data_IF_112451213831
#
_entry.id   IF_112451213831
#
_cell.length_a   1.000
_cell.length_b   1.000
_cell.length_c   1.000
_cell.angle_alpha   90.00
_cell.angle_beta   90.00
_cell.angle_gamma   90.00
#
_symmetry.space_group_name_H-M   'P 1'
#
loop_
_entity.id
_entity.type
_entity.pdbx_description
1 polymer ?
#
# COMPACT_ATOMS: atom_id res chain seq x y z
N UNK A 1 -3.78 -10.53 -1.25
CA UNK A 1 -3.17 -10.11 -0.04
C UNK A 1 -3.95 -8.50 0.27
N UNK A 2 -3.89 -8.01 1.36
CA UNK A 2 -3.93 -6.55 1.93
C UNK A 2 -2.86 -6.62 2.75
N UNK A 3 -2.42 -5.56 2.69
CA UNK A 3 -0.96 -5.21 3.02
C UNK A 3 -1.37 -3.85 3.91
N UNK A 4 -0.96 -3.23 5.40
CA UNK A 4 -1.74 -1.86 5.49
C UNK A 4 -0.44 -1.19 5.84
N UNK A 5 0.01 0.54 5.58
CA UNK A 5 0.96 1.22 5.87
C UNK A 5 0.33 2.42 6.68
N UNK A 6 0.80 2.58 7.72
CA UNK A 6 0.53 3.97 9.01
C UNK A 6 1.28 5.05 7.95
N UNK A 7 0.97 6.26 7.22
CA UNK A 7 1.52 7.36 6.69
C UNK A 7 1.21 8.81 7.80
N UNK A 8 1.73 9.59 7.61
CA UNK A 8 1.31 10.99 8.55
C UNK A 8 -0.65 11.38 8.22
N UNK A 9 -0.89 10.79 9.10
CA UNK A 9 -2.11 10.78 8.89
C UNK A 9 -3.30 10.22 8.04
N UNK A 10 -2.88 9.37 7.41
CA UNK A 10 -3.46 8.25 6.21
C UNK A 10 -2.69 7.55 6.44
N UNK A 11 -3.72 5.88 6.28
CA UNK A 11 -3.71 4.85 5.55
C UNK A 11 -3.74 4.44 4.65
N UNK A 12 -2.43 3.92 3.81
CA UNK A 12 -2.69 3.31 2.80
C UNK A 12 -2.82 1.88 2.54
N UNK A 13 -3.53 1.53 1.89
CA UNK A 13 -3.74 -0.52 1.50
C UNK A 13 -3.14 -1.12 0.27
N UNK A 14 -2.69 -1.83 0.49
CA UNK A 14 -1.71 -2.05 -0.77
C UNK A 14 -2.20 -3.56 -1.15
N UNK A 15 -2.77 -3.12 -2.06
CA UNK A 15 -3.06 -4.90 -2.99
C UNK A 15 -2.10 -5.90 -3.10
N UNK A 16 -1.78 -7.08 -2.73
CA UNK A 16 -0.62 -7.75 -3.39
C UNK A 16 -1.12 -9.32 -4.27
N UNK A 17 -1.17 -9.37 -5.38
CA UNK A 17 -1.16 -11.08 -5.31
C UNK A 17 -0.45 -12.14 -4.26
N UNK A 18 0.91 -11.74 -3.95
CA UNK A 18 1.49 -12.69 -2.81
C UNK A 18 1.95 -11.83 -1.58
N UNK A 19 2.63 -12.34 -0.61
CA UNK A 19 2.77 -12.23 0.44
C UNK A 19 4.32 -10.74 0.12
N UNK A 20 4.38 -10.21 0.64
CA UNK A 20 4.90 -8.75 0.29
C UNK A 20 6.28 -9.12 0.87
N UNK A 21 7.26 -9.21 0.29
CA UNK A 21 8.79 -9.92 1.39
C UNK A 21 9.23 -8.34 1.93
N UNK A 22 10.50 -8.42 2.56
CA UNK A 22 10.97 -7.75 3.00
C UNK A 22 11.71 -6.65 2.69
N UNK A 23 12.36 -7.18 1.89
CA UNK A 23 12.98 -5.98 0.59
C UNK A 23 12.21 -5.04 0.23
N UNK A 24 11.07 -6.09 -0.41
CA UNK A 24 9.68 -4.54 -0.80
C UNK A 24 8.94 -4.33 0.14
N UNK A 25 8.85 -4.46 1.04
CA UNK A 25 8.58 -3.71 2.53
C UNK A 25 9.20 -2.47 2.97
N UNK A 26 10.57 -2.39 2.60
CA UNK A 26 11.53 -1.40 2.77
C UNK A 26 11.87 -0.47 1.98
N UNK A 27 11.14 -1.26 0.47
CA UNK A 27 11.14 -0.22 -0.88
C UNK A 27 9.98 0.44 -0.66
N UNK A 28 8.40 0.18 -0.13
CA UNK A 28 7.37 0.86 -0.34
C UNK A 28 7.62 1.66 0.97
N UNK A 29 8.33 1.18 1.90
CA UNK A 29 8.55 2.56 3.06
C UNK A 29 8.92 3.58 2.85
N UNK A 30 10.12 3.48 2.06
CA UNK A 30 10.44 4.16 1.05
C UNK A 30 9.79 5.22 0.31
N UNK A 31 8.95 4.74 -0.85
CA UNK A 31 7.88 5.18 -1.86
C UNK A 31 6.71 5.70 -0.79
N UNK A 32 6.61 5.39 0.57
CA UNK A 32 5.36 6.25 0.79
C UNK A 32 5.93 7.13 2.29
N UNK A 33 7.25 7.95 1.87
CA UNK A 33 7.80 9.22 2.64
C UNK A 33 7.71 8.58 4.06
N UNK A 34 8.04 6.96 4.51
CA UNK A 34 8.72 6.57 5.70
C UNK A 34 7.19 6.03 6.33
N UNK A 35 6.19 5.86 6.08
CA UNK A 35 4.80 4.77 6.21
C UNK A 35 5.67 3.81 6.53
N UNK A 36 4.67 3.54 8.19
CA UNK A 36 5.27 2.45 9.00
C UNK A 36 4.03 0.85 8.45
N UNK A 37 4.77 -0.39 7.94
CA UNK A 37 4.27 -1.10 8.05
C UNK A 37 3.44 -2.15 9.05
N UNK A 38 2.45 -2.16 8.94
CA UNK A 38 1.21 -2.79 9.86
C UNK A 38 1.12 -4.46 9.51
N UNK A 39 1.67 -5.43 10.66
CA UNK A 39 1.40 -6.61 10.56
C UNK A 39 0.07 -6.57 10.96
N UNK A 40 -1.09 -6.78 10.85
CA UNK A 40 -1.84 -7.02 10.60
C UNK A 40 -3.16 -7.40 9.48
N UNK A 41 -3.83 -7.96 9.59
CA UNK A 41 -5.00 -8.88 8.61
C UNK A 41 -6.41 -7.73 8.49
N UNK A 42 -6.29 -6.77 9.91
CA UNK A 42 -7.30 -5.98 8.97
C UNK A 42 -7.11 -4.83 10.36
N UNK A 43 -7.90 -3.65 9.87
CA UNK A 43 -7.65 -2.07 10.92
C UNK A 43 -9.43 -2.03 11.43
N UNK A 44 -9.34 -1.76 12.50
CA UNK A 44 -10.24 -1.57 13.50
C UNK A 44 -10.32 -0.12 13.26
N UNK A 45 -11.21 0.22 13.26
CA UNK A 45 -12.20 2.00 12.89
C UNK A 45 -12.82 2.89 11.80
N UNK A 46 -12.99 3.70 12.11
CA UNK A 46 -14.26 4.25 11.00
C UNK A 46 -13.01 4.99 9.84
N UNK A 47 -12.91 4.56 8.93
CA UNK A 47 -11.74 5.05 7.55
C UNK A 47 -12.54 5.85 6.62
N UNK A 48 -12.01 7.03 6.02
CA UNK A 48 -12.84 7.15 4.77
C UNK A 48 -11.98 7.10 4.14
N UNK A 49 -12.49 7.16 2.63
CA UNK A 49 -11.92 6.34 0.96
C UNK A 49 -13.01 6.22 0.43
N UNK A 50 -11.68 6.21 -0.74
CA UNK A 50 -12.63 5.78 -2.24
C UNK A 50 -13.55 4.92 -1.91
N UNK A 51 -14.77 4.39 -3.15
CA UNK A 51 -15.27 3.22 -2.99
C UNK A 51 -14.41 2.04 -3.57
N UNK A 52 -14.75 1.14 -2.93
CA UNK A 52 -14.06 -0.59 -3.50
C UNK A 52 -13.75 -0.42 -4.97
N UNK A 53 -14.86 -0.37 -5.22
CA UNK A 53 -15.00 -0.69 -6.98
C UNK A 53 -14.66 0.36 -8.18
N UNK A 54 -13.91 1.63 -7.14
CA UNK A 54 -13.58 2.91 -7.79
C UNK A 54 -11.35 2.94 -8.10
N UNK A 55 -11.08 2.88 -9.07
CA UNK A 55 -9.84 3.15 -9.43
C UNK A 55 -9.45 4.50 -9.58
N UNK A 56 -8.67 5.39 -8.60
CA UNK A 56 -8.43 6.96 -8.70
C UNK A 56 -7.14 6.71 -9.32
N UNK A 57 -7.28 8.19 -10.14
CA UNK A 57 -5.67 8.30 -10.65
C UNK A 57 -4.61 7.74 -9.90
N UNK A 58 -4.95 8.51 -8.76
CA UNK A 58 -3.15 8.53 -7.53
C UNK A 58 -2.74 6.90 -7.90
N UNK A 59 -4.41 6.12 -7.55
CA UNK A 59 -3.56 4.64 -7.19
C UNK A 59 -2.89 3.83 -8.59
N UNK A 60 -3.33 4.43 -9.71
CA UNK A 60 -2.99 4.23 -11.27
C UNK A 60 -1.36 4.19 -11.13
N UNK A 61 -0.98 5.56 -10.58
CA UNK A 61 0.36 6.72 -10.92
C UNK A 61 0.82 5.62 -9.79
N UNK A 62 0.52 5.11 -8.73
CA UNK A 62 1.33 4.34 -7.34
C UNK A 62 1.44 3.02 -7.75
N UNK A 63 0.64 2.38 -8.43
CA UNK A 63 1.17 0.53 -9.22
C UNK A 63 1.93 0.91 -9.43
N UNK A 64 2.22 2.21 -11.11
CA UNK A 64 3.37 2.45 -12.08
C UNK A 64 4.73 2.50 -10.94
N UNK A 65 4.58 3.08 -10.48
CA UNK A 65 5.82 3.52 -9.48
C UNK A 65 5.87 1.98 -8.76
N UNK A 66 5.79 1.72 -8.41
CA UNK A 66 5.66 0.30 -7.97
C UNK A 66 6.59 -0.87 -8.89
N UNK A 67 6.03 -0.73 -9.87
CA UNK A 67 6.44 -1.37 -11.24
C UNK A 67 7.87 -1.26 -12.03
N UNK A 68 7.96 0.06 -11.39
CA UNK A 68 9.23 0.83 -11.73
C UNK A 68 10.65 0.42 -10.90
N UNK A 69 10.05 0.16 -9.74
CA UNK A 69 10.83 -0.06 -8.41
C UNK A 69 11.01 -1.40 -8.18
N UNK A 70 10.74 -2.40 -9.38
CA UNK A 70 10.91 -3.61 -9.37
C UNK A 70 10.23 -4.69 -8.57
N UNK A 71 8.92 -4.06 -8.12
CA UNK A 71 8.26 -4.60 -7.03
C UNK A 71 6.62 -4.61 -7.91
N UNK A 72 6.83 -6.55 -8.57
CA UNK A 72 5.55 -6.74 -9.13
C UNK A 72 4.38 -7.52 -8.21
N UNK A 73 2.92 -7.58 -9.03
CA UNK A 73 2.02 -7.62 -8.56
C UNK A 73 1.25 -7.16 -7.29
N UNK A 74 2.04 -5.58 -7.52
CA UNK A 74 0.58 -5.28 -6.75
C UNK A 74 0.03 -4.60 -7.53
#
# INVERSE_FOLDING_TARGET
>A
MISFFEGSGNFLAVGSKNKISKNDIDKLTWLFSGAKYIEADELKGYFVGPRREMITPWSTNAVEITQNMGIAGI
#
